data_IF_718102786953
#
_entry.id   IF_718102786953
#
_cell.length_a   1.000
_cell.length_b   1.000
_cell.length_c   1.000
_cell.angle_alpha   90.00
_cell.angle_beta   90.00
_cell.angle_gamma   90.00
#
_symmetry.space_group_name_H-M   'P 1'
#
loop_
_entity.id
_entity.type
_entity.pdbx_description
1 polymer ?
#
# COMPACT_ATOMS: atom_id res chain seq x y z
N UNK A 1 12.75 -2.66 6.98
CA UNK A 1 12.22 -3.46 5.97
C UNK A 1 12.65 -3.04 4.66
N UNK A 2 12.25 -4.25 3.58
CA UNK A 2 13.38 -5.04 2.11
C UNK A 2 11.90 -4.43 1.56
N UNK A 3 12.37 -3.97 0.07
CA UNK A 3 10.85 -3.44 -0.89
C UNK A 3 10.44 -4.67 -1.08
N UNK A 4 10.43 -6.25 -0.60
CA UNK A 4 9.55 -7.41 -0.93
C UNK A 4 8.91 -7.06 -0.02
N UNK A 5 8.98 -7.42 1.32
CA UNK A 5 8.42 -6.86 2.06
C UNK A 5 7.15 -5.99 2.50
N UNK A 6 7.41 -4.88 2.25
CA UNK A 6 7.04 -3.28 1.95
C UNK A 6 5.90 -3.80 0.51
N UNK A 7 6.39 -4.77 -0.16
CA UNK A 7 5.10 -4.97 -1.42
C UNK A 7 4.05 -6.19 -0.92
N UNK A 8 4.59 -7.04 0.18
CA UNK A 8 3.60 -7.94 0.66
C UNK A 8 2.98 -6.97 1.86
N UNK A 9 2.95 -6.55 2.24
CA UNK A 9 2.40 -5.44 3.30
C UNK A 9 1.10 -4.71 2.83
N UNK A 10 1.21 -4.07 1.42
CA UNK A 10 0.47 -3.33 0.31
C UNK A 10 -0.34 -4.22 -0.06
N UNK A 11 0.16 -5.58 -0.53
CA UNK A 11 -0.81 -6.37 -1.45
C UNK A 11 -1.83 -7.12 -0.17
N UNK A 12 -1.50 -7.35 1.19
CA UNK A 12 -2.38 -8.05 2.09
C UNK A 12 -3.73 -6.50 3.02
N UNK A 13 -2.76 -5.56 2.98
CA UNK A 13 -3.65 -4.35 3.04
C UNK A 13 -4.82 -4.08 1.80
N UNK A 14 -4.16 -4.37 0.95
CA UNK A 14 -5.60 -4.05 -0.65
C UNK A 14 -6.21 -5.44 -0.31
N UNK A 15 -5.83 -6.58 -0.23
CA UNK A 15 -6.71 -8.03 -0.11
C UNK A 15 -7.59 -7.73 1.35
N UNK A 16 -6.96 -6.82 2.01
CA UNK A 16 -7.82 -6.85 3.54
C UNK A 16 -8.52 -5.33 3.60
N UNK A 17 -8.95 -4.64 2.13
CA UNK A 17 -9.55 -3.36 2.36
C UNK A 17 -9.36 -2.22 3.02
N UNK A 18 -8.16 -2.31 3.31
CA UNK A 18 -7.42 -1.73 4.63
C UNK A 18 -6.97 -0.42 3.56
N UNK A 19 -6.71 -0.38 2.49
CA UNK A 19 -6.17 0.79 1.52
C UNK A 19 -7.04 1.67 1.62
N UNK A 20 -6.48 2.96 2.72
CA UNK A 20 -7.16 4.08 2.47
C UNK A 20 -7.18 5.28 1.22
N UNK A 21 -5.71 5.35 0.59
CA UNK A 21 -5.19 6.04 -0.39
C UNK A 21 -3.96 5.77 -1.28
N UNK A 22 -3.76 5.86 -2.58
CA UNK A 22 -2.41 5.58 -2.80
C UNK A 22 -2.51 7.03 -4.49
N UNK A 23 -1.31 7.04 -4.65
CA UNK A 23 -0.36 7.88 -5.22
C UNK A 23 0.14 7.45 -6.07
N UNK A 24 0.58 7.70 -7.36
CA UNK A 24 1.91 7.59 -8.31
C UNK A 24 2.71 8.97 -8.21
N UNK A 25 4.33 8.79 -8.13
CA UNK A 25 4.83 10.00 -8.23
C UNK A 25 4.97 10.82 -9.42
N UNK A 26 5.04 11.86 -9.93
CA UNK A 26 4.36 12.64 -10.84
C UNK A 26 6.15 12.19 -11.97
N UNK A 27 6.74 11.43 -11.48
CA UNK A 27 8.43 11.50 -12.08
C UNK A 27 8.30 9.99 -12.47
N UNK A 28 6.94 9.20 -12.56
CA UNK A 28 6.96 7.77 -12.55
C UNK A 28 7.79 6.73 -12.04
N UNK A 29 8.53 7.40 -10.84
CA UNK A 29 9.75 6.66 -10.02
C UNK A 29 9.04 4.99 -9.39
N UNK A 30 7.24 5.76 -9.30
CA UNK A 30 6.84 4.43 -8.08
C UNK A 30 5.21 5.53 -7.54
N UNK A 31 4.74 4.63 -6.61
CA UNK A 31 3.98 5.04 -5.70
C UNK A 31 3.78 4.77 -4.56
N UNK A 32 2.81 5.85 -3.70
CA UNK A 32 3.20 6.19 -2.36
C UNK A 32 1.58 5.15 -1.90
N UNK A 33 1.90 4.89 -1.15
CA UNK A 33 0.23 4.17 -0.64
C UNK A 33 -0.17 3.98 0.17
N UNK A 34 -1.21 4.43 1.05
CA UNK A 34 -1.42 5.32 2.25
C UNK A 34 -2.56 3.67 2.87
N UNK A 35 -2.31 2.80 4.04
CA UNK A 35 -2.55 2.01 4.59
C UNK A 35 -3.03 2.09 6.11
N UNK A 36 -4.23 1.34 6.27
CA UNK A 36 -4.66 1.17 7.82
C UNK A 36 -3.75 -0.22 7.65
N UNK A 37 -2.67 -0.24 9.22
CA UNK A 37 -2.34 -1.57 9.78
C UNK A 37 -2.91 -1.50 11.34
N UNK A 38 -3.72 -2.30 11.55
CA UNK A 38 -4.41 -2.28 12.63
C UNK A 38 -3.47 -2.89 14.16
N UNK A 39 -2.33 -3.73 13.44
CA UNK A 39 -1.49 -3.83 14.13
C UNK A 39 -0.49 -2.86 14.84
N UNK A 40 -0.15 -2.62 13.54
CA UNK A 40 0.85 -1.26 13.56
C UNK A 40 2.50 -1.55 14.53
N UNK A 41 3.27 -1.04 13.58
CA UNK A 41 4.63 -1.06 14.42
C UNK A 41 4.77 -1.66 15.91
N UNK A 42 4.33 -0.55 16.52
CA UNK A 42 4.07 -0.34 18.05
C UNK A 42 3.16 -1.34 18.46
N UNK A 43 2.22 -2.02 18.15
CA UNK A 43 1.14 -2.65 18.73
C UNK A 43 0.10 -2.22 18.66
N UNK A 44 -0.49 -1.18 18.46
CA UNK A 44 -1.62 -0.29 17.74
C UNK A 44 -2.36 0.17 16.32
N UNK A 45 -3.03 0.13 16.14
CA UNK A 45 -3.82 0.55 14.97
C UNK A 45 -3.36 1.93 14.54
N UNK A 46 -2.28 1.85 13.07
CA UNK A 46 -2.20 3.14 12.80
C UNK A 46 -2.02 3.49 11.24
N UNK A 47 -1.99 4.86 10.56
CA UNK A 47 -2.17 4.86 9.31
C UNK A 47 -0.62 4.55 9.02
N UNK A 48 -0.40 3.95 7.38
CA UNK A 48 0.90 3.96 7.24
C UNK A 48 1.20 4.24 5.87
N UNK A 49 2.35 5.24 5.47
CA UNK A 49 2.75 5.52 4.60
C UNK A 49 3.83 4.66 3.75
N UNK A 50 3.26 3.89 2.54
CA UNK A 50 4.39 2.58 1.93
C UNK A 50 4.99 3.28 0.55
N UNK A 51 6.46 4.10 0.40
CA UNK A 51 6.32 4.14 -1.02
C UNK A 51 7.15 2.65 -1.78
N UNK A 52 6.40 2.43 -2.91
CA UNK A 52 6.66 1.01 -3.81
C UNK A 52 7.60 1.51 -5.35
N UNK A 53 8.75 1.06 -5.47
CA UNK A 53 9.17 1.30 -6.43
C UNK A 53 8.21 0.86 -8.15
N UNK A 54 7.58 1.40 -8.96
CA UNK A 54 7.00 1.39 -10.41
C UNK A 54 6.73 -0.46 -10.59
N UNK A 55 7.60 -0.94 -10.70
CA UNK A 55 7.80 -2.51 -10.72
C UNK A 55 6.55 -3.19 -9.99
N UNK A 56 6.80 -2.97 -8.55
CA UNK A 56 6.16 -3.64 -7.60
C UNK A 56 4.80 -2.68 -7.20
N UNK A 57 4.67 -1.43 -7.60
CA UNK A 57 3.29 -0.53 -7.27
C UNK A 57 2.52 -1.40 -8.55
N UNK A 58 2.66 -1.55 -10.01
CA UNK A 58 1.68 -2.31 -10.90
C UNK A 58 1.77 -3.77 -10.31
N UNK A 59 2.83 -4.39 -10.20
CA UNK A 59 2.08 -5.53 -9.35
C UNK A 59 1.21 -5.61 -8.76
N UNK A 60 1.47 -5.02 -7.48
CA UNK A 60 0.31 -5.18 -6.53
C UNK A 60 -0.63 -4.60 -6.52
N UNK A 61 -0.92 -3.71 -8.28
CA UNK A 61 -2.54 -3.37 -8.32
C UNK A 61 -3.29 -4.10 -9.14
N UNK A 62 -2.21 -4.90 -9.69
CA UNK A 62 -2.35 -5.68 -11.09
C UNK A 62 -3.43 -6.62 -10.96
N UNK A 63 -4.78 -6.65 -11.98
CA UNK A 63 -5.57 -7.54 -11.79
C UNK A 63 -6.38 -7.84 -10.24
N UNK A 64 -6.33 -7.14 -9.41
CA UNK A 64 -7.24 -6.52 -8.50
C UNK A 64 -7.95 -5.50 -8.74
N UNK A 65 -9.28 -5.61 -8.06
CA UNK A 65 -10.23 -4.41 -7.69
C UNK A 65 -9.85 -3.74 -6.62
N UNK A 66 -9.92 -2.87 -6.40
CA UNK A 66 -9.25 -1.92 -5.93
C UNK A 66 -10.60 -1.18 -4.96
N UNK A 67 -11.14 -1.42 -4.17
CA UNK A 67 -12.04 -0.64 -3.03
C UNK A 67 -11.33 0.05 -1.90
N UNK A 68 -10.77 1.55 -2.22
CA UNK A 68 -10.90 2.48 -1.77
C UNK A 68 -12.07 2.83 -0.52
N UNK A 69 -11.80 2.78 0.54
CA UNK A 69 -12.96 3.00 1.38
C UNK A 69 -12.33 4.56 1.77
N UNK A 70 -13.08 5.20 0.82
CA UNK A 70 -13.52 7.22 1.47
C UNK A 70 -14.38 7.11 2.73
N UNK A 71 -13.12 7.66 3.78
CA UNK A 71 -13.77 7.99 5.12
C UNK A 71 -14.86 9.76 4.45
#
# INVERSE_FOLDING_TARGET
>A
MDNKELTEKVREAIERNNLLDFRFHEDGSGAQFHIYDPAGYHGLPCDQSIALPIDNAIDVLSGKWINIKRK
#
